data_IF_650165088886
#
_entry.id   IF_650165088886
#
_cell.length_a   1.000
_cell.length_b   1.000
_cell.length_c   1.000
_cell.angle_alpha   90.00
_cell.angle_beta   90.00
_cell.angle_gamma   90.00
#
_symmetry.space_group_name_H-M   'P 1'
#
loop_
_entity.id
_entity.type
_entity.pdbx_description
1 polymer ?
#
# COMPACT_ATOMS: atom_id res chain seq x y z
N UNK A 1 -10.95 -30.68 -18.89
CA UNK A 1 -11.69 -30.15 -18.53
C UNK A 1 -11.70 -28.60 -17.96
N UNK A 2 -12.81 -27.95 -17.78
CA UNK A 2 -12.25 -26.76 -17.07
C UNK A 2 -13.67 -26.38 -15.97
N UNK A 3 -12.64 -25.99 -14.93
CA UNK A 3 -13.07 -25.81 -13.67
C UNK A 3 -13.32 -24.42 -13.49
N UNK A 4 -14.75 -23.40 -13.31
CA UNK A 4 -14.67 -22.29 -13.43
C UNK A 4 -16.22 -21.41 -12.18
N UNK A 5 -15.75 -21.42 -11.32
CA UNK A 5 -16.42 -20.67 -10.20
C UNK A 5 -16.74 -19.07 -10.45
N UNK A 6 -18.32 -18.83 -10.46
CA UNK A 6 -19.53 -17.82 -10.30
C UNK A 6 -19.77 -17.34 -9.06
N UNK A 7 -20.55 -16.15 -8.89
CA UNK A 7 -20.70 -15.61 -7.84
C UNK A 7 -22.19 -16.75 -7.18
N UNK A 8 -22.65 -17.30 -8.22
CA UNK A 8 -23.87 -17.67 -8.29
C UNK A 8 -24.01 -19.26 -8.35
N UNK A 9 -22.12 -20.52 -8.29
CA UNK A 9 -22.28 -21.82 -8.57
C UNK A 9 -20.83 -22.03 -9.07
N UNK A 10 -20.12 -23.22 -9.21
CA UNK A 10 -19.42 -23.51 -10.17
C UNK A 10 -19.44 -24.27 -10.83
N UNK A 11 -19.23 -24.71 -12.25
CA UNK A 11 -18.89 -25.36 -13.06
C UNK A 11 -17.92 -26.25 -13.44
N UNK A 12 -18.45 -26.98 -14.16
CA UNK A 12 -17.20 -28.22 -14.82
C UNK A 12 -17.74 -28.11 -16.24
N UNK A 13 -16.77 -27.70 -17.28
CA UNK A 13 -17.11 -27.08 -18.77
C UNK A 13 -15.91 -28.84 -19.97
N UNK A 14 -16.53 -28.60 -20.58
CA UNK A 14 -15.87 -29.20 -21.64
C UNK A 14 -14.55 -28.09 -22.80
N UNK A 15 -13.81 -28.42 -23.48
CA UNK A 15 -13.34 -27.27 -24.68
C UNK A 15 -14.11 -26.18 -25.47
N UNK A 16 -15.76 -27.46 -25.10
CA UNK A 16 -16.19 -26.63 -26.32
C UNK A 16 -17.16 -25.46 -25.60
N UNK A 17 -17.08 -25.29 -24.29
CA UNK A 17 -18.00 -24.26 -23.60
C UNK A 17 -19.50 -25.45 -22.81
N UNK A 18 -19.86 -26.76 -23.12
CA UNK A 18 -20.72 -27.24 -23.00
C UNK A 18 -20.37 -27.47 -20.92
N UNK A 19 -21.06 -27.19 -20.22
CA UNK A 19 -21.55 -27.68 -18.99
C UNK A 19 -21.53 -29.30 -18.91
N UNK A 20 -20.54 -29.65 -18.27
CA UNK A 20 -20.92 -31.18 -18.08
C UNK A 20 -21.62 -31.34 -16.73
N UNK A 21 -20.94 -31.01 -15.53
CA UNK A 21 -21.68 -30.81 -14.39
C UNK A 21 -21.32 -29.42 -13.60
N UNK A 22 -22.59 -29.27 -12.67
CA UNK A 22 -22.42 -28.19 -11.85
C UNK A 22 -22.69 -28.20 -10.66
N UNK A 23 -22.39 -27.21 -9.22
CA UNK A 23 -22.96 -27.20 -8.26
C UNK A 23 -23.28 -25.50 -7.69
N UNK A 24 -25.09 -25.35 -7.72
CA UNK A 24 -25.40 -24.15 -7.55
C UNK A 24 -25.44 -23.72 -6.82
N UNK A 25 -25.12 -22.69 -6.02
CA UNK A 25 -25.09 -22.01 -4.68
C UNK A 25 -26.07 -21.82 -4.40
N UNK A 26 -26.91 -21.90 -2.70
CA UNK A 26 -27.77 -21.52 -2.38
C UNK A 26 -28.31 -20.29 -2.65
N UNK A 27 -29.54 -20.08 -3.07
CA UNK A 27 -30.15 -19.13 -3.29
C UNK A 27 -30.59 -17.90 -2.32
N UNK A 28 -29.55 -17.76 -1.39
CA UNK A 28 -29.21 -17.20 0.04
C UNK A 28 -27.64 -15.98 0.02
N UNK A 29 -28.15 -14.65 -0.20
CA UNK A 29 -27.56 -13.22 -0.40
C UNK A 29 -26.08 -13.89 1.11
N UNK A 30 -26.33 -14.34 2.04
CA UNK A 30 -25.18 -14.62 2.71
C UNK A 30 -24.31 -16.14 2.73
N UNK A 31 -24.86 -16.90 2.30
CA UNK A 31 -24.13 -18.42 1.60
C UNK A 31 -23.22 -17.99 0.55
N UNK A 32 -23.50 -16.66 -0.29
CA UNK A 32 -22.97 -16.68 -1.39
C UNK A 32 -22.01 -15.72 -1.12
N UNK A 33 -22.16 -14.59 -0.46
CA UNK A 33 -21.03 -13.84 0.61
C UNK A 33 -20.21 -14.49 0.85
N UNK A 34 -20.61 -15.41 1.91
CA UNK A 34 -19.07 -16.67 2.62
C UNK A 34 -18.31 -16.81 1.64
N UNK A 35 -19.00 -17.50 0.75
CA UNK A 35 -18.30 -18.26 -0.07
C UNK A 35 -17.42 -17.02 -1.08
N UNK A 36 -17.93 -16.30 -1.57
CA UNK A 36 -17.00 -14.76 -2.88
C UNK A 36 -16.05 -14.22 -1.37
N UNK A 37 -16.14 -13.95 0.13
CA UNK A 37 -15.39 -14.00 0.92
C UNK A 37 -14.36 -14.81 0.88
N UNK A 38 -14.32 -16.13 1.37
CA UNK A 38 -13.74 -17.54 1.30
C UNK A 38 -12.89 -17.30 -0.40
N UNK A 39 -13.24 -17.10 -1.35
CA UNK A 39 -12.81 -17.12 -3.00
C UNK A 39 -11.69 -15.86 -3.16
N UNK A 40 -12.00 -14.48 -2.33
CA UNK A 40 -11.21 -13.34 -1.79
C UNK A 40 -9.90 -13.93 -0.83
N UNK A 41 -10.17 -14.72 -0.34
CA UNK A 41 -9.09 -15.04 0.83
C UNK A 41 -8.38 -16.27 0.31
N UNK A 42 -8.79 -16.64 -1.02
CA UNK A 42 -7.67 -17.92 -1.88
C UNK A 42 -8.32 -19.42 -1.34
N UNK A 43 -9.83 -19.51 -0.67
CA UNK A 43 -10.10 -20.72 -0.14
C UNK A 43 -10.11 -21.54 -1.50
N UNK A 44 -10.36 -23.01 -1.30
CA UNK A 44 -11.08 -23.52 -1.94
C UNK A 44 -12.00 -24.10 -1.72
N UNK A 45 -13.34 -24.07 -2.16
CA UNK A 45 -14.74 -23.87 -2.01
C UNK A 45 -14.67 -25.87 -1.67
N UNK A 46 -15.83 -26.28 -1.20
CA UNK A 46 -16.23 -27.76 -0.58
C UNK A 46 -17.02 -27.94 -2.32
N UNK A 47 -17.44 -27.18 -3.16
CA UNK A 47 -18.20 -27.27 -4.45
C UNK A 47 -17.23 -27.40 -5.50
N UNK A 48 -15.84 -26.79 -5.33
CA UNK A 48 -15.13 -26.93 -6.44
C UNK A 48 -14.09 -28.43 -6.31
N UNK A 49 -14.25 -28.65 -5.06
CA UNK A 49 -13.44 -30.16 -4.36
C UNK A 49 -14.57 -31.52 -4.85
N UNK A 50 -16.01 -30.88 -4.96
CA UNK A 50 -16.59 -32.05 -5.60
C UNK A 50 -16.87 -32.37 -6.32
N UNK A 51 -16.57 -31.20 -7.21
CA UNK A 51 -16.58 -31.35 -8.79
C UNK A 51 -15.48 -31.77 -9.69
N UNK A 52 -13.88 -31.27 -8.69
CA UNK A 52 -13.02 -31.78 -9.22
C UNK A 52 -12.96 -33.47 -8.93
N UNK A 53 -13.41 -33.98 -7.75
CA UNK A 53 -13.46 -35.40 -7.77
C UNK A 53 -14.61 -36.03 -9.03
N UNK A 54 -15.21 -35.85 -9.37
CA UNK A 54 -16.14 -36.32 -10.11
C UNK A 54 -15.31 -36.73 -11.61
N UNK A 55 -14.42 -35.88 -11.84
CA UNK A 55 -13.64 -36.34 -13.52
C UNK A 55 -12.38 -36.94 -13.59
N UNK A 56 -12.63 -37.96 -13.69
CA UNK A 56 -11.54 -38.80 -14.02
C UNK A 56 -10.04 -37.63 -14.97
N UNK A 57 -10.20 -36.55 -16.08
CA UNK A 57 -10.18 -35.55 -16.78
C UNK A 57 -9.32 -35.01 -16.29
N UNK A 58 -8.16 -34.06 -17.54
CA UNK A 58 -7.35 -33.29 -16.48
C UNK A 58 -7.99 -31.87 -16.44
N UNK A 59 -7.71 -31.37 -15.21
CA UNK A 59 -8.76 -30.65 -15.42
C UNK A 59 -7.66 -28.66 -15.39
N UNK A 60 -8.43 -27.80 -15.87
CA UNK A 60 -8.15 -26.36 -16.08
C UNK A 60 -8.27 -25.55 -15.38
N UNK A 61 -7.58 -24.77 -14.61
CA UNK A 61 -7.94 -23.80 -14.05
C UNK A 61 -7.53 -22.31 -14.12
N UNK A 62 -8.03 -21.57 -13.73
CA UNK A 62 -7.63 -19.60 -14.23
C UNK A 62 -7.46 -19.37 -12.97
N UNK A 63 -7.51 -20.12 -11.64
CA UNK A 63 -6.97 -18.87 -10.37
C UNK A 63 -6.17 -19.75 -9.70
N UNK A 64 -4.72 -19.26 -9.24
CA UNK A 64 -3.71 -19.89 -8.50
C UNK A 64 -4.51 -20.63 -7.56
N UNK A 65 -4.89 -19.96 -6.61
CA UNK A 65 -5.71 -21.22 -5.33
C UNK A 65 -5.80 -22.41 -6.03
N UNK A 66 -6.32 -22.78 -7.11
CA UNK A 66 -6.73 -24.07 -7.54
C UNK A 66 -6.05 -24.34 -8.47
N UNK A 67 -4.60 -24.26 -8.01
CA UNK A 67 -3.90 -24.84 -8.36
C UNK A 67 -3.58 -26.36 -7.95
N UNK A 68 -4.41 -26.71 -6.72
CA UNK A 68 -3.59 -27.94 -6.07
C UNK A 68 -5.01 -28.77 -7.29
N UNK A 69 -6.30 -28.72 -7.18
CA UNK A 69 -7.23 -29.14 -8.16
C UNK A 69 -6.74 -29.23 -9.71
N UNK A 70 -6.20 -28.81 -10.24
CA UNK A 70 -6.11 -28.92 -11.82
C UNK A 70 -4.75 -27.82 -11.93
N UNK A 71 -4.37 -28.25 -12.99
CA UNK A 71 -3.20 -27.34 -14.12
C UNK A 71 -3.54 -25.97 -14.48
N UNK A 72 -3.09 -24.79 -13.74
CA UNK A 72 -2.85 -23.97 -13.55
C UNK A 72 -2.62 -22.72 -14.96
N UNK A 73 -4.03 -22.46 -15.84
CA UNK A 73 -3.30 -22.04 -17.00
C UNK A 73 -4.12 -20.62 -17.17
N UNK A 74 -3.82 -18.94 -16.33
CA UNK A 74 -4.92 -18.25 -16.57
C UNK A 74 -5.43 -17.51 -17.67
N UNK A 75 -4.19 -17.80 -18.68
CA UNK A 75 -4.21 -17.12 -20.18
C UNK A 75 -5.08 -17.98 -21.47
N UNK A 76 -5.62 -18.91 -20.56
CA UNK A 76 -6.45 -19.99 -21.94
C UNK A 76 -7.61 -18.68 -21.98
N UNK A 77 -8.20 -18.71 -23.22
CA UNK A 77 -8.71 -17.86 -23.80
C UNK A 77 -10.21 -18.80 -23.46
N UNK A 78 -10.56 -19.59 -23.11
CA UNK A 78 -11.75 -19.84 -22.25
C UNK A 78 -12.45 -19.44 -21.58
N UNK A 79 -11.75 -18.51 -20.35
CA UNK A 79 -11.96 -18.47 -19.31
C UNK A 79 -12.34 -16.39 -19.99
N UNK A 80 -11.97 -16.40 -20.51
CA UNK A 80 -12.98 -14.98 -20.97
C UNK A 80 -13.88 -15.28 -21.88
N UNK A 81 -13.87 -16.41 -22.64
CA UNK A 81 -15.09 -16.17 -23.55
C UNK A 81 -16.34 -17.06 -22.61
N UNK A 82 -15.84 -18.05 -22.25
CA UNK A 82 -16.61 -18.82 -21.47
C UNK A 82 -17.53 -17.69 -20.30
N UNK A 83 -19.09 -17.54 -20.77
CA UNK A 83 -20.37 -17.28 -20.33
C UNK A 83 -21.42 -17.25 -19.98
N UNK A 84 -21.72 -17.58 -18.64
CA UNK A 84 -23.05 -17.95 -18.09
C UNK A 84 -24.10 -17.82 -17.43
N UNK A 85 -25.20 -17.73 -18.28
CA UNK A 85 -26.37 -16.71 -17.38
C UNK A 85 -26.94 -16.76 -16.25
N UNK A 86 -27.06 -16.14 -15.23
CA UNK A 86 -26.80 -16.64 -13.65
C UNK A 86 -29.10 -16.86 -13.95
N UNK A 87 -29.59 -16.20 -14.55
CA UNK A 87 -30.96 -16.28 -14.27
C UNK A 87 -31.23 -17.40 -15.26
N UNK A 88 -30.90 -18.60 -15.86
CA UNK A 88 -31.13 -19.65 -16.07
C UNK A 88 -31.48 -20.84 -14.91
N UNK A 89 -30.51 -20.28 -13.92
CA UNK A 89 -31.16 -21.05 -12.74
C UNK A 89 -31.41 -20.20 -11.44
N UNK A 90 -32.33 -19.58 -11.98
CA UNK A 90 -33.72 -18.74 -11.03
C UNK A 90 -32.38 -18.03 -9.66
N UNK A 91 -31.66 -17.38 -10.34
CA UNK A 91 -31.12 -16.14 -9.51
C UNK A 91 -31.70 -14.71 -10.54
N UNK A 92 -31.74 -13.94 -9.49
CA UNK A 92 -32.60 -12.22 -9.92
C UNK A 92 -31.85 -11.23 -10.32
N UNK A 93 -32.26 -10.46 -10.94
CA UNK A 93 -30.59 -9.19 -10.67
C UNK A 93 -30.70 -8.64 -9.50
N UNK A 94 -31.87 -8.74 -8.73
CA UNK A 94 -31.80 -7.69 -6.77
C UNK A 94 -30.75 -8.75 -6.19
N UNK A 95 -30.83 -10.17 -6.17
CA UNK A 95 -29.96 -10.79 -5.93
C UNK A 95 -28.50 -10.21 -5.97
N UNK A 96 -28.13 -10.63 -7.65
CA UNK A 96 -26.88 -9.65 -7.67
C UNK A 96 -26.49 -8.42 -7.65
N UNK A 97 -27.37 -7.95 -7.34
CA UNK A 97 -26.90 -6.21 -7.11
C UNK A 97 -26.82 -6.12 -5.62
N UNK A 98 -27.66 -7.08 -4.97
CA UNK A 98 -27.38 -6.89 -3.04
C UNK A 98 -25.45 -7.63 -2.32
N UNK A 99 -25.37 -8.70 -3.16
CA UNK A 99 -24.51 -9.11 -3.15
C UNK A 99 -23.35 -8.64 -3.48
N UNK A 100 -23.24 -7.91 -4.72
CA UNK A 100 -22.16 -7.09 -5.23
C UNK A 100 -22.19 -6.19 -4.50
N UNK A 101 -23.20 -5.75 -4.17
CA UNK A 101 -22.83 -4.07 -3.01
C UNK A 101 -22.46 -4.77 -1.71
N UNK A 102 -23.00 -5.49 -1.41
CA UNK A 102 -22.43 -6.01 0.41
C UNK A 102 -21.00 -6.76 0.10
N UNK A 103 -20.56 -7.41 -0.79
CA UNK A 103 -19.06 -7.69 -1.01
C UNK A 103 -17.85 -6.30 -1.68
N UNK A 104 -18.67 -5.39 -1.96
CA UNK A 104 -17.93 -3.65 -2.17
C UNK A 104 -17.69 -3.25 -1.04
N UNK A 105 -18.76 -3.99 0.01
CA UNK A 105 -18.72 -3.06 1.37
C UNK A 105 -17.53 -3.95 2.02
N UNK A 106 -17.61 -5.11 1.87
CA UNK A 106 -16.81 -6.02 2.53
C UNK A 106 -14.93 -6.09 1.96
N UNK A 107 -14.99 -5.52 0.92
CA UNK A 107 -13.67 -5.41 0.21
C UNK A 107 -13.03 -4.01 1.16
N UNK A 108 -14.24 -2.85 1.00
CA UNK A 108 -14.17 -1.36 1.35
C UNK A 108 -13.04 -1.13 2.65
N UNK A 109 -14.38 -2.24 3.43
CA UNK A 109 -13.80 -2.55 5.26
C UNK A 109 -12.15 -2.97 5.45
N UNK A 110 -12.18 -4.15 4.67
CA UNK A 110 -10.29 -5.09 4.28
C UNK A 110 -9.68 -3.81 4.55
N UNK A 111 -10.14 -3.09 3.25
CA UNK A 111 -8.71 -2.12 2.88
C UNK A 111 -8.84 -1.25 4.13
N UNK A 112 -10.15 -0.72 4.75
CA UNK A 112 -9.85 0.95 5.67
C UNK A 112 -9.56 0.02 6.68
N UNK A 113 -9.51 -0.88 7.06
CA UNK A 113 -9.32 -1.59 8.42
C UNK A 113 -7.55 -1.51 8.84
N UNK A 114 -6.70 -1.26 7.56
CA UNK A 114 -5.05 -1.71 7.48
C UNK A 114 -4.99 -0.73 8.13
N UNK A 115 -4.08 -0.75 9.16
CA UNK A 115 -3.14 0.12 9.98
C UNK A 115 -2.49 1.04 8.98
N UNK A 116 -1.71 1.05 8.35
CA UNK A 116 -0.71 1.83 6.98
C UNK A 116 -2.09 2.98 6.66
N UNK A 117 -3.02 3.14 6.63
CA UNK A 117 -3.79 3.73 6.06
C UNK A 117 -4.00 4.70 7.31
N UNK A 118 -3.88 4.73 8.31
CA UNK A 118 -3.79 5.55 9.26
C UNK A 118 -2.74 6.34 9.11
N UNK A 119 -1.31 5.77 9.11
CA UNK A 119 -0.05 6.16 9.28
C UNK A 119 -0.28 7.24 7.47
N UNK A 120 -1.08 6.70 6.34
CA UNK A 120 -0.81 7.61 5.17
C UNK A 120 -1.33 8.99 5.93
N UNK A 121 -2.65 8.76 6.41
CA UNK A 121 -3.67 9.95 6.95
C UNK A 121 -2.88 11.20 8.14
N UNK A 122 -2.39 10.57 8.98
CA UNK A 122 -1.52 11.41 9.98
C UNK A 122 -0.59 12.28 9.54
N UNK A 123 0.08 11.40 8.24
CA UNK A 123 1.16 12.20 7.47
C UNK A 123 0.45 13.21 6.75
N UNK A 124 -0.51 12.93 6.09
CA UNK A 124 -0.94 14.12 5.44
C UNK A 124 -1.35 15.36 6.01
N UNK A 125 -2.22 14.89 7.22
CA UNK A 125 -2.64 15.99 8.18
C UNK A 125 -1.55 16.38 8.82
N UNK A 126 0.12 16.10 9.45
CA UNK A 126 1.21 16.73 9.62
C UNK A 126 1.77 17.42 8.78
N UNK A 127 1.59 17.19 7.53
CA UNK A 127 2.22 18.50 6.59
C UNK A 127 1.18 19.15 6.50
N UNK A 128 0.22 19.37 6.14
CA UNK A 128 -1.05 20.34 6.13
C UNK A 128 -1.15 21.16 7.41
N UNK A 129 -0.81 20.48 8.58
CA UNK A 129 -0.59 21.47 9.52
C UNK A 129 0.71 22.55 10.00
N UNK A 130 1.91 21.56 9.35
CA UNK A 130 3.34 22.23 9.06
C UNK A 130 2.90 23.64 8.36
N UNK A 131 2.13 23.03 6.95
CA UNK A 131 2.10 24.47 6.10
C UNK A 131 1.09 25.58 6.66
N UNK A 132 0.50 25.08 7.31
CA UNK A 132 -0.24 26.05 8.28
C UNK A 132 0.35 27.01 9.32
N UNK A 133 1.20 26.18 10.03
CA UNK A 133 2.07 26.93 10.80
C UNK A 133 2.94 27.67 10.71
N UNK A 134 3.52 27.23 9.25
CA UNK A 134 4.79 28.44 9.05
C UNK A 134 3.83 29.52 8.64
N UNK A 135 2.96 29.48 7.45
CA UNK A 135 2.18 30.96 7.51
C UNK A 135 1.79 31.08 8.10
N UNK A 136 1.15 31.46 9.47
CA UNK A 136 1.12 31.89 10.89
C UNK A 136 2.11 32.31 11.62
N UNK A 137 3.44 31.68 11.46
CA UNK A 137 4.37 32.34 11.67
C UNK A 137 4.82 33.33 10.70
N UNK A 138 4.98 33.28 9.68
CA UNK A 138 4.72 34.40 8.47
C UNK A 138 4.51 35.65 9.46
N UNK A 139 3.15 35.52 9.34
CA UNK A 139 2.26 36.48 9.63
C UNK A 139 2.02 37.29 10.96
N UNK A 140 2.48 36.43 11.91
CA UNK A 140 3.27 36.98 13.14
C UNK A 140 4.53 37.95 13.28
N UNK A 141 5.20 37.33 11.91
CA UNK A 141 6.46 38.02 11.69
C UNK A 141 6.44 39.31 11.16
N UNK A 142 5.14 39.29 10.32
CA UNK A 142 4.92 40.39 9.21
C UNK A 142 4.51 41.97 10.68
N UNK A 143 3.38 41.33 11.52
CA UNK A 143 2.87 41.74 12.23
C UNK A 143 3.53 42.33 13.63
N UNK A 144 4.77 41.80 13.92
CA UNK A 144 6.11 42.43 14.55
C UNK A 144 5.99 43.36 14.57
N UNK A 145 6.57 43.62 12.93
CA UNK A 145 7.49 45.03 12.43
C UNK A 145 6.46 46.19 12.69
N UNK A 146 4.92 45.70 12.88
CA UNK A 146 4.42 47.15 13.19
C UNK A 146 4.90 48.06 14.28
N UNK A 147 4.66 49.35 14.68
CA UNK A 147 5.21 49.60 15.79
C UNK A 147 3.88 49.41 16.90
N UNK A 148 2.80 49.44 16.13
CA UNK A 148 1.85 48.93 17.90
C UNK A 148 1.10 47.50 17.09
N UNK A 149 1.67 46.69 17.99
CA UNK A 149 1.36 45.15 17.34
C UNK A 149 0.33 44.26 18.36
N UNK A 150 0.41 45.07 19.46
CA UNK A 150 -0.91 44.59 20.25
C UNK A 150 -2.12 44.72 20.09
N UNK A 151 -2.81 44.02 19.43
CA UNK A 151 -4.63 44.11 19.01
C UNK A 151 -4.98 42.86 19.71
N UNK A 152 -6.66 42.79 19.57
CA UNK A 152 -6.91 41.67 20.04
C UNK A 152 -6.31 40.22 18.57
N UNK A 153 -6.67 40.83 17.56
CA UNK A 153 -6.49 40.10 16.02
C UNK A 153 -4.87 39.21 16.31
N UNK A 154 -3.74 40.05 16.78
CA UNK A 154 -2.19 39.52 16.77
C UNK A 154 -2.54 38.51 17.89
N UNK A 155 -3.06 38.78 19.43
CA UNK A 155 -3.04 37.35 20.70
C UNK A 155 -4.08 36.30 20.01
N UNK A 156 -5.27 36.54 19.27
CA UNK A 156 -5.76 35.13 18.55
C UNK A 156 -4.95 34.06 17.61
N UNK A 157 -4.33 35.23 16.84
CA UNK A 157 -3.41 34.62 16.13
C UNK A 157 -2.33 33.84 16.75
N UNK A 158 -1.70 34.90 17.28
CA UNK A 158 -0.25 34.01 18.02
C UNK A 158 -0.73 32.43 19.26
N UNK A 159 -2.02 32.68 19.63
CA UNK A 159 -2.69 31.38 20.60
C UNK A 159 -2.95 30.10 19.46
N UNK A 160 -3.54 30.52 18.29
CA UNK A 160 -3.51 29.38 17.26
C UNK A 160 -2.33 29.11 16.66
N UNK A 161 -1.30 29.88 16.66
CA UNK A 161 -0.64 29.48 16.41
C UNK A 161 0.18 28.18 17.07
N UNK A 162 0.51 28.57 18.35
CA UNK A 162 0.84 28.03 19.76
C UNK A 162 -0.12 26.70 19.46
N UNK A 163 -1.26 26.87 19.59
CA UNK A 163 -2.09 25.37 19.67
C UNK A 163 -1.49 24.75 17.98
N UNK A 164 -1.55 24.71 16.89
CA UNK A 164 -1.15 24.46 15.82
C UNK A 164 0.48 23.64 16.61
N UNK A 165 0.92 24.01 16.70
CA UNK A 165 2.68 24.02 16.66
C UNK A 165 2.28 22.52 17.90
N UNK A 166 1.53 22.61 18.98
CA UNK A 166 1.18 21.53 19.99
C UNK A 166 1.12 20.39 19.17
N UNK A 167 -0.17 20.44 18.61
CA UNK A 167 -0.95 19.54 17.77
C UNK A 167 0.42 18.28 16.89
N UNK A 168 0.96 19.49 15.84
CA UNK A 168 1.85 18.83 15.21
C UNK A 168 3.03 17.83 15.78
N UNK A 169 3.52 18.22 17.54
CA UNK A 169 4.04 17.48 18.43
C UNK A 169 3.40 16.41 18.71
N UNK A 170 1.95 16.50 18.71
CA UNK A 170 1.49 15.03 19.43
C UNK A 170 1.20 14.51 17.84
N UNK A 171 0.73 14.47 17.29
CA UNK A 171 0.52 14.20 15.49
C UNK A 171 2.19 13.36 15.71
N UNK A 172 2.70 13.93 15.41
CA UNK A 172 4.59 13.12 15.38
C UNK A 172 4.47 12.00 16.08
N UNK A 173 4.68 12.11 17.37
CA UNK A 173 4.54 11.15 18.70
C UNK A 173 3.24 9.99 18.02
N UNK A 174 2.24 10.43 17.79
CA UNK A 174 1.39 8.97 17.30
C UNK A 174 2.13 8.57 15.96
N UNK A 175 2.44 9.58 14.77
CA UNK A 175 3.09 8.45 14.09
C UNK A 175 4.41 7.45 14.11
N UNK A 176 5.04 7.57 15.31
CA UNK A 176 5.99 7.57 15.63
C UNK A 176 5.86 6.21 16.50
N UNK A 177 4.51 5.88 17.45
CA UNK A 177 4.11 5.03 18.03
C UNK A 177 3.30 3.58 16.56
N UNK A 178 2.75 4.62 15.41
CA UNK A 178 1.87 3.77 14.93
C UNK A 178 3.19 2.97 14.01
N UNK A 179 4.04 3.27 13.19
CA UNK A 179 5.45 3.19 12.64
C UNK A 179 6.47 2.16 13.99
N UNK A 180 6.12 2.17 14.87
CA UNK A 180 6.75 0.96 15.66
C UNK A 180 6.37 -0.16 15.50
N UNK A 181 4.91 -0.36 15.23
CA UNK A 181 3.82 -1.21 15.18
C UNK A 181 3.83 -1.63 13.77
N UNK A 182 3.46 -0.74 13.00
CA UNK A 182 3.50 -1.34 11.77
C UNK A 182 4.63 -1.79 10.80
N UNK A 183 5.68 -1.02 10.76
CA UNK A 183 6.96 -0.72 10.19
C UNK A 183 7.91 -0.69 10.84
N UNK A 184 7.99 -1.72 11.90
CA UNK A 184 9.43 -1.14 12.75
C UNK A 184 11.07 -1.34 12.36
N UNK A 185 10.61 -2.34 11.36
CA UNK A 185 12.81 -2.14 9.88
C UNK A 185 12.36 -1.09 9.37
N UNK A 186 11.36 -0.53 8.76
CA UNK A 186 11.74 0.91 8.21
C UNK A 186 12.18 2.13 9.33
N UNK A 187 10.93 2.13 10.35
CA UNK A 187 11.20 2.82 11.07
C UNK A 187 12.50 3.12 12.08
N UNK A 188 12.83 1.78 12.49
CA UNK A 188 14.43 1.82 12.90
C UNK A 188 15.55 2.11 11.83
N UNK A 189 15.59 2.14 10.72
CA UNK A 189 16.28 2.63 9.28
C UNK A 189 16.37 4.05 9.12
N UNK A 190 15.44 3.94 8.81
CA UNK A 190 14.77 5.71 8.20
C UNK A 190 14.42 6.62 9.36
N UNK A 191 13.96 6.49 10.53
CA UNK A 191 13.03 7.33 11.20
C UNK A 191 11.97 7.09 10.99
N UNK A 192 10.88 7.07 12.25
CA UNK A 192 9.61 6.88 11.81
C UNK A 192 8.71 7.98 10.81
N UNK A 193 9.34 9.29 11.01
CA UNK A 193 8.60 10.33 10.55
C UNK A 193 8.92 10.18 8.83
N UNK A 194 10.09 9.78 8.69
CA UNK A 194 10.96 9.73 6.57
C UNK A 194 10.21 8.08 6.32
N UNK A 195 10.22 7.21 7.33
CA UNK A 195 9.68 6.11 7.23
C UNK A 195 7.59 6.22 6.28
N UNK A 196 7.31 6.79 7.52
CA UNK A 196 5.94 7.58 6.91
C UNK A 196 5.01 8.10 6.04
N UNK A 197 6.05 8.93 5.69
CA UNK A 197 5.84 9.52 4.62
C UNK A 197 6.37 8.62 3.09
N UNK A 198 7.95 7.58 3.58
CA UNK A 198 7.46 6.82 1.70
C UNK A 198 6.43 5.96 2.43
N UNK A 199 5.87 5.34 3.37
CA UNK A 199 4.61 4.55 2.80
C UNK A 199 3.83 5.37 2.42
N UNK A 200 3.28 6.67 2.58
CA UNK A 200 2.33 7.67 2.26
C UNK A 200 2.67 8.22 0.61
N UNK A 201 3.87 8.23 -0.04
CA UNK A 201 4.35 8.47 -1.28
C UNK A 201 4.54 7.01 -2.35
N UNK A 202 4.61 6.16 -1.61
CA UNK A 202 4.35 4.76 -2.07
C UNK A 202 2.35 4.35 -2.06
N UNK A 203 1.85 5.25 -1.01
CA UNK A 203 0.64 4.58 -1.08
C UNK A 203 -0.49 3.58 -0.06
N UNK A 204 1.06 2.84 0.39
CA UNK A 204 0.63 1.32 0.88
C UNK A 204 1.80 1.01 1.85
N UNK A 205 1.97 0.17 2.32
CA UNK A 205 3.22 -0.53 3.18
C UNK A 205 3.33 -1.82 1.85
N UNK A 206 2.45 -2.28 1.28
CA UNK A 206 2.56 -3.47 0.26
C UNK A 206 3.12 -2.76 -1.09
N UNK A 207 3.13 -1.69 -1.61
CA UNK A 207 3.29 -0.76 -2.56
C UNK A 207 4.87 -0.29 -2.49
N UNK A 208 5.15 -0.07 -1.50
CA UNK A 208 6.45 0.43 -1.02
C UNK A 208 7.32 -1.15 -1.00
N UNK A 209 6.87 -2.31 -0.11
CA UNK A 209 7.82 -3.60 -0.35
C UNK A 209 8.09 -4.16 -1.79
N UNK A 210 6.72 -3.89 -2.59
CA UNK A 210 7.32 -4.36 -4.23
C UNK A 210 8.12 -3.12 -4.84
N UNK A 211 8.60 -1.86 -4.48
CA UNK A 211 9.44 -0.77 -5.23
C UNK A 211 10.97 -1.68 -5.13
N UNK A 212 11.29 -1.35 -6.40
CA UNK A 212 12.71 -1.41 -6.44
C UNK A 212 13.50 -0.41 -5.28
N UNK A 213 14.97 -0.29 -5.03
CA UNK A 213 15.04 0.54 -4.50
C UNK A 213 15.77 1.66 -5.30
N UNK A 214 15.98 1.64 -6.54
CA UNK A 214 15.99 2.88 -7.73
C UNK A 214 14.55 3.78 -7.47
N UNK A 215 13.28 3.20 -7.41
CA UNK A 215 12.56 3.90 -6.76
C UNK A 215 12.07 4.34 -5.47
N UNK A 216 12.56 3.85 -4.26
CA UNK A 216 12.63 4.42 -3.13
C UNK A 216 13.02 5.70 -3.38
N UNK A 217 14.82 5.75 -3.67
CA UNK A 217 15.61 6.93 -3.70
C UNK A 217 15.03 7.78 -3.86
N UNK A 218 14.18 7.79 -5.06
CA UNK A 218 13.25 9.20 -5.28
C UNK A 218 12.20 9.51 -5.75
N UNK A 219 11.54 8.47 -4.63
CA UNK A 219 10.05 9.33 -3.69
C UNK A 219 10.08 10.36 -3.50
N UNK A 220 9.36 11.57 -3.89
CA UNK A 220 9.17 12.69 -3.75
C UNK A 220 9.79 14.09 -4.49
N UNK A 221 11.07 13.12 -5.28
CA UNK A 221 11.41 13.81 -6.41
C UNK A 221 10.43 13.92 -7.86
N UNK A 222 9.61 13.39 -8.01
CA UNK A 222 8.97 13.15 -9.17
C UNK A 222 8.73 14.45 -10.04
N UNK A 223 8.68 15.51 -9.41
CA UNK A 223 9.07 16.56 -10.53
C UNK A 223 10.04 16.66 -11.01
N UNK A 224 10.98 16.46 -10.56
CA UNK A 224 12.62 16.51 -11.40
C UNK A 224 12.82 15.25 -11.93
N UNK A 225 12.73 14.31 -11.73
CA UNK A 225 12.78 13.08 -12.24
C UNK A 225 12.39 13.14 -13.79
N UNK A 226 10.90 13.41 -13.73
CA UNK A 226 9.91 13.94 -14.88
C UNK A 226 10.87 14.83 -15.74
N UNK A 227 11.05 15.88 -15.33
CA UNK A 227 11.33 16.89 -16.12
C UNK A 227 12.62 16.36 -16.40
N UNK A 228 13.45 15.80 -15.91
CA UNK A 228 15.03 15.38 -16.30
C UNK A 228 14.56 14.29 -17.62
N UNK A 229 13.32 13.44 -17.39
CA UNK A 229 13.16 12.76 -18.53
C UNK A 229 12.49 13.41 -20.02
N UNK A 230 12.50 14.31 -19.62
CA UNK A 230 11.75 15.22 -20.56
C UNK A 230 12.75 16.25 -21.19
N UNK A 231 13.66 16.66 -20.56
CA UNK A 231 13.86 17.89 -21.05
C UNK A 231 16.02 17.13 -20.84
N UNK A 232 16.08 16.36 -20.58
CA UNK A 232 17.37 15.77 -20.36
C UNK A 232 18.16 16.86 -19.02
N UNK A 233 19.63 16.37 -18.59
CA UNK A 233 20.25 17.46 -17.90
C UNK A 233 20.53 16.42 -17.14
N UNK A 234 20.68 16.90 -15.19
CA UNK A 234 21.27 16.20 -14.33
C UNK A 234 20.01 15.91 -13.70
N UNK A 235 19.93 14.11 -13.50
CA UNK A 235 18.46 13.32 -12.56
C UNK A 235 19.12 13.95 -11.22
N UNK A 236 17.52 13.79 -10.41
CA UNK A 236 17.56 13.39 -9.22
C UNK A 236 18.47 12.69 -8.40
N UNK A 237 19.57 13.10 -6.93
CA UNK A 237 19.98 12.07 -6.75
C UNK A 237 19.07 11.60 -5.76
N UNK A 238 18.42 11.92 -4.85
CA UNK A 238 17.42 11.97 -3.60
C UNK A 238 16.21 12.42 -3.66
N UNK A 239 15.22 12.06 -3.58
CA UNK A 239 13.97 12.50 -3.25
C UNK A 239 14.08 12.69 -1.39
N UNK A 240 12.79 12.15 -0.57
CA UNK A 240 12.40 12.35 0.63
C UNK A 240 13.70 12.17 1.48
N UNK A 241 14.62 11.06 1.09
CA UNK A 241 15.85 10.87 2.05
C UNK A 241 16.60 11.82 1.92
N UNK A 242 16.67 12.61 1.27
CA UNK A 242 17.40 14.14 1.52
C UNK A 242 17.20 14.63 2.92
N UNK A 243 16.54 14.74 3.78
CA UNK A 243 15.66 14.61 5.44
C UNK A 243 16.34 13.93 6.17
N UNK A 244 17.15 12.80 5.48
CA UNK A 244 17.55 11.73 6.67
C UNK A 244 18.77 13.00 6.90
N UNK A 245 19.18 12.25 8.27
CA UNK A 245 20.65 13.28 8.80
C UNK A 245 21.73 12.39 7.88
N UNK A 246 21.93 11.12 8.05
CA UNK A 246 22.88 10.45 7.24
C UNK A 246 23.39 11.41 5.60
N UNK A 247 22.23 11.37 5.03
CA UNK A 247 22.52 12.34 3.63
C UNK A 247 22.26 13.66 3.66
N UNK A 248 21.82 14.86 4.60
CA UNK A 248 21.32 15.88 3.90
C UNK A 248 22.85 16.52 5.22
N UNK A 249 23.44 15.78 6.10
CA UNK A 249 24.73 16.20 6.80
C UNK A 249 26.19 16.24 5.67
N UNK A 250 26.26 15.05 5.01
CA UNK A 250 26.88 14.82 3.87
C UNK A 250 27.10 16.00 2.55
N UNK A 251 28.28 15.41 2.07
CA UNK A 251 28.86 16.41 1.30
C UNK A 251 28.20 16.25 -0.26
N UNK A 252 28.10 17.10 -0.69
CA UNK A 252 27.41 17.06 -2.01
C UNK A 252 27.41 16.16 -3.32
N UNK A 253 28.89 15.89 -3.08
CA UNK A 253 29.41 14.72 -4.04
C UNK A 253 29.28 12.86 -3.36
N UNK A 254 28.37 13.21 -2.21
CA UNK A 254 28.73 11.57 -1.58
C UNK A 254 26.90 11.22 -1.15
N UNK A 255 26.28 12.42 -1.36
CA UNK A 255 24.86 12.77 -0.85
C UNK A 255 24.28 11.12 -1.68
N UNK A 256 24.64 11.39 -3.29
CA UNK A 256 23.61 10.17 -4.08
C UNK A 256 24.39 8.30 -3.45
N UNK A 257 25.80 8.61 -3.09
CA UNK A 257 25.87 7.22 -2.70
C UNK A 257 25.26 6.88 -1.33
N UNK A 258 25.57 7.74 -0.51
CA UNK A 258 24.75 7.16 0.36
C UNK A 258 22.94 7.05 0.97
N UNK A 259 22.42 8.20 -0.05
CA UNK A 259 21.08 7.99 -0.55
C UNK A 259 20.23 6.26 -1.43
N UNK A 260 21.41 6.07 -1.87
CA UNK A 260 21.30 4.99 -2.62
C UNK A 260 21.42 3.61 -1.78
N UNK A 261 22.53 4.06 -1.16
CA UNK A 261 22.65 2.83 0.45
C UNK A 261 21.62 2.87 1.50
N UNK A 262 20.85 3.80 1.69
CA UNK A 262 19.64 3.92 2.64
C UNK A 262 18.48 3.15 1.82
N UNK A 263 18.16 3.51 0.55
CA UNK A 263 17.36 3.17 -0.36
C UNK A 263 17.39 1.57 -0.37
N UNK A 264 18.37 1.07 -0.88
CA UNK A 264 18.89 -0.51 -0.70
C UNK A 264 18.31 -1.15 0.38
N UNK A 265 18.81 -0.61 1.34
CA UNK A 265 18.18 -1.04 2.61
C UNK A 265 16.48 -1.04 3.65
N UNK A 266 16.28 0.08 3.10
CA UNK A 266 14.50 0.05 3.50
C UNK A 266 13.86 -0.74 2.16
N UNK A 267 14.26 -0.97 1.18
CA UNK A 267 14.16 -2.05 0.15
C UNK A 267 13.59 -3.49 0.74
N UNK A 268 15.04 -3.76 1.56
CA UNK A 268 14.82 -4.60 2.55
C UNK A 268 13.82 -5.14 3.75
N UNK A 269 14.25 -4.16 4.41
CA UNK A 269 13.15 -3.35 5.92
C UNK A 269 11.95 -3.33 5.17
N UNK A 270 11.58 -2.88 3.97
CA UNK A 270 9.98 -2.56 3.81
C UNK A 270 9.56 -3.85 3.33
N UNK A 271 10.03 -5.10 2.85
CA UNK A 271 9.79 -6.14 2.55
C UNK A 271 9.94 -7.37 4.23
N UNK A 272 10.80 -6.88 4.91
CA UNK A 272 10.87 -7.94 5.78
C UNK A 272 9.36 -7.21 6.89
N UNK A 273 8.88 -6.54 6.64
CA UNK A 273 7.85 -5.63 8.15
C UNK A 273 6.60 -6.06 7.15
N UNK A 274 6.45 -6.14 5.39
CA UNK A 274 5.13 -6.60 4.88
C UNK A 274 5.14 -7.99 5.27
N UNK A 275 6.05 -9.12 4.63
CA UNK A 275 5.86 -10.19 4.20
C UNK A 275 6.31 -11.51 5.48
N UNK A 276 7.28 -11.04 6.49
CA UNK A 276 8.05 -11.70 7.02
C UNK A 276 7.72 -11.18 8.69
N UNK A 277 7.26 -10.22 8.87
CA UNK A 277 7.09 -9.32 10.38
C UNK A 277 8.56 -9.89 11.29
N UNK A 278 9.50 -10.05 10.64
CA UNK A 278 10.82 -10.25 11.50
C UNK A 278 11.49 -8.93 11.70
N UNK A 279 11.82 -8.73 12.76
CA UNK A 279 12.79 -7.49 13.35
C UNK A 279 14.36 -7.58 12.76
N UNK A 280 14.84 -7.15 11.28
CA UNK A 280 16.03 -7.14 11.09
C UNK A 280 17.25 -5.84 11.00
N UNK A 281 16.36 -5.15 11.47
CA UNK A 281 16.58 -3.83 11.29
C UNK A 281 18.07 -3.08 12.10
N UNK A 282 19.16 -4.31 13.16
CA UNK A 282 19.83 -3.95 13.36
C UNK A 282 21.24 -4.20 12.80
N UNK A 283 21.24 -5.41 11.66
CA UNK A 283 22.02 -6.15 10.90
C UNK A 283 22.11 -5.14 9.87
N UNK A 284 20.65 -4.26 9.65
CA UNK A 284 20.70 -3.29 8.42
C UNK A 284 21.70 -2.16 8.98
N UNK A 285 21.48 -2.06 9.83
CA UNK A 285 21.95 -0.38 10.66
C UNK A 285 23.57 -1.03 10.79
N UNK A 286 24.04 -1.39 11.26
CA UNK A 286 25.55 -1.89 10.89
C UNK A 286 26.10 -2.17 9.79
N UNK A 287 25.31 -2.78 8.70
CA UNK A 287 26.13 -2.53 7.42
C UNK A 287 26.11 -0.82 6.65
N UNK A 288 24.82 -0.50 7.15
CA UNK A 288 24.31 0.68 6.74
C UNK A 288 25.95 1.67 7.42
N UNK A 289 25.95 1.56 8.79
CA UNK A 289 27.46 2.38 9.34
C UNK A 289 28.33 2.10 8.64
N UNK A 290 29.04 0.96 8.71
CA UNK A 290 30.40 0.34 7.47
C UNK A 290 30.47 1.15 6.63
N UNK A 291 29.47 0.98 5.68
CA UNK A 291 29.30 1.31 4.48
C UNK A 291 29.19 2.99 3.96
N UNK A 292 28.82 3.50 5.39
CA UNK A 292 28.66 5.32 5.33
C UNK A 292 30.26 5.34 6.08
N UNK A 293 30.62 4.74 6.57
CA UNK A 293 32.15 5.10 7.07
C UNK A 293 32.80 5.00 5.72
N UNK A 294 33.19 3.91 4.74
CA UNK A 294 33.62 3.45 3.99
C UNK A 294 33.39 4.73 2.58
N UNK A 295 32.31 5.49 2.92
CA UNK A 295 31.98 6.16 1.51
C UNK A 295 32.28 7.53 2.03
N UNK A 296 32.47 8.14 3.48
CA UNK A 296 33.62 9.11 4.34
C UNK A 296 34.32 9.53 3.90
N UNK A 297 35.05 8.17 3.76
CA UNK A 297 36.61 7.53 3.28
C UNK A 297 37.01 8.46 2.16
N UNK A 298 36.36 7.99 0.78
CA UNK A 298 36.39 7.99 -0.19
C UNK A 298 36.86 9.23 -0.76
#
# INVERSE_FOLDING_TARGET
MYLITRWFGTFLCNEKGEIKDCIIFPKNVEDILERMKGIDEGKILDEEKRLASKTREKIIVSEKRLEPLGKYKPEDDFFIIFNVDFRKYGFSKEILNEVMRRFSDFKADKILSKKDIQIINSVRTLDDLIEINNLLLERISEWKKLKDVENKTFEILKSLQEDVSEKIREIERNIKLDMEDVAPNIANIAGPIIGARLISLAGSLDKLARMPASTIQLLGAEKAFFRYKKEGGRPPKHGILFRHPLVSRTSYKKRGKIARLLADKIAIAAKADRYTGKLISDSLKEKIDLEVKRIRKT
#
